data_IF_000699081720
#
_entry.id   IF_000699081720
#
_cell.length_a   1.000
_cell.length_b   1.000
_cell.length_c   1.000
_cell.angle_alpha   90.00
_cell.angle_beta   90.00
_cell.angle_gamma   90.00
#
_symmetry.space_group_name_H-M   'P 1'
#
loop_
_entity.id
_entity.type
_entity.pdbx_description
1 polymer ?
#
# COMPACT_ATOMS: atom_id res chain seq x y z
N UNK A 1 2.44 28.85 -0.58
CA UNK A 1 1.37 28.14 -0.20
C UNK A 1 1.09 26.95 -1.45
N UNK A 2 1.36 25.76 -1.58
CA UNK A 2 1.72 25.65 -2.74
C UNK A 2 0.29 24.79 -3.13
N UNK A 3 0.00 25.49 -4.23
CA UNK A 3 -1.88 25.32 -5.08
C UNK A 3 -1.54 24.14 -5.21
N UNK A 4 -2.92 23.47 -4.63
CA UNK A 4 -3.59 22.15 -5.38
C UNK A 4 -3.31 22.10 -6.49
N UNK A 5 -3.30 22.81 -7.80
CA UNK A 5 -3.26 22.55 -8.79
C UNK A 5 -1.66 22.08 -8.77
N UNK A 6 -0.52 22.37 -8.35
CA UNK A 6 0.84 21.86 -8.33
C UNK A 6 1.06 20.61 -7.83
N UNK A 7 0.83 20.01 -6.86
CA UNK A 7 0.17 18.94 -6.37
C UNK A 7 -0.73 17.98 -7.62
N UNK A 8 -1.72 18.81 -8.25
CA UNK A 8 -2.00 17.85 -9.60
C UNK A 8 -1.41 17.66 -10.59
N UNK A 9 -0.15 18.09 -10.70
CA UNK A 9 1.07 17.86 -12.13
C UNK A 9 1.75 16.90 -11.07
N UNK A 10 1.78 16.65 -9.93
CA UNK A 10 2.91 16.25 -9.58
C UNK A 10 2.75 14.66 -8.99
N UNK A 11 0.98 14.67 -8.97
CA UNK A 11 -0.01 13.28 -8.91
C UNK A 11 0.32 12.96 -10.18
N UNK A 12 1.53 11.77 -10.73
CA UNK A 12 1.31 11.49 -12.04
C UNK A 12 1.69 9.68 -11.45
N UNK A 13 0.18 9.64 -10.72
CA UNK A 13 -0.18 8.21 -10.50
C UNK A 13 -1.14 7.49 -11.50
N UNK A 14 0.15 6.95 -12.42
CA UNK A 14 -0.53 6.32 -13.80
C UNK A 14 -1.77 5.45 -13.11
N UNK A 15 -3.05 5.57 -13.28
CA UNK A 15 -4.16 4.82 -12.98
C UNK A 15 -3.74 3.69 -11.90
N UNK A 16 -3.16 4.29 -10.75
CA UNK A 16 -3.24 3.39 -9.54
C UNK A 16 -4.31 2.63 -8.95
N UNK A 17 -4.54 1.31 -9.69
CA UNK A 17 -5.98 1.05 -9.36
C UNK A 17 -6.10 0.30 -8.29
N UNK A 18 -7.10 0.71 -7.33
CA UNK A 18 -7.61 0.32 -5.89
C UNK A 18 -8.07 -1.38 -6.34
N UNK A 19 -7.53 -2.08 -5.39
CA UNK A 19 -8.23 -3.66 -5.79
C UNK A 19 -8.82 -4.11 -4.47
N UNK A 20 -9.36 -5.12 -4.21
CA UNK A 20 -9.87 -5.75 -2.99
C UNK A 20 -8.38 -6.73 -2.79
N UNK A 21 -8.11 -6.76 -1.26
CA UNK A 21 -7.67 -7.81 -0.58
C UNK A 21 -8.24 -9.75 -1.26
N UNK A 22 -9.57 -9.55 -1.76
CA UNK A 22 -9.93 -11.24 -2.31
C UNK A 22 -9.08 -11.43 -3.68
N UNK A 23 -8.60 -10.71 -4.23
CA UNK A 23 -8.15 -10.66 -5.66
C UNK A 23 -6.20 -10.65 -5.28
N UNK A 24 -6.17 -10.92 -3.80
CA UNK A 24 -4.87 -10.88 -3.67
C UNK A 24 -4.21 -12.02 -4.69
N UNK A 25 -4.93 -13.55 -4.63
CA UNK A 25 -4.41 -14.71 -5.03
C UNK A 25 -3.97 -14.51 -6.77
N UNK A 26 -5.11 -13.54 -7.41
CA UNK A 26 -4.65 -13.55 -9.03
C UNK A 26 -3.43 -12.85 -9.22
N UNK A 27 -2.89 -11.86 -8.06
CA UNK A 27 -2.02 -10.98 -8.63
C UNK A 27 -0.39 -11.51 -8.25
N UNK A 28 -0.73 -11.96 -6.60
CA UNK A 28 0.50 -12.73 -5.67
C UNK A 28 0.58 -14.17 -6.42
N UNK A 29 -0.01 -14.91 -7.83
CA UNK A 29 0.19 -15.53 -7.98
C UNK A 29 1.29 -15.25 -9.72
N UNK A 30 1.29 -14.02 -10.04
CA UNK A 30 2.61 -13.84 -11.21
C UNK A 30 3.63 -13.05 -10.05
N UNK A 31 4.59 -13.89 -10.67
CA UNK A 31 5.98 -14.40 -9.67
C UNK A 31 6.85 -12.84 -10.33
N UNK A 32 6.12 -12.05 -11.19
CA UNK A 32 7.27 -11.19 -11.25
C UNK A 32 6.55 -9.56 -11.31
N UNK A 33 5.66 -9.28 -10.13
CA UNK A 33 5.17 -8.28 -9.69
C UNK A 33 6.08 -7.93 -8.31
N UNK A 34 6.80 -7.30 -8.11
CA UNK A 34 7.17 -6.29 -6.77
C UNK A 34 6.25 -5.87 -5.93
N UNK A 35 6.19 -6.25 -4.44
CA UNK A 35 5.30 -5.48 -3.31
C UNK A 35 5.87 -4.23 -3.10
N UNK A 36 5.32 -3.47 -3.00
CA UNK A 36 5.83 -2.31 -2.42
C UNK A 36 5.26 -1.88 -0.48
N UNK A 37 6.17 -1.70 0.27
CA UNK A 37 5.70 -1.84 1.72
C UNK A 37 6.81 -0.09 2.28
N UNK A 38 5.85 0.49 3.13
CA UNK A 38 6.56 1.53 3.93
C UNK A 38 6.93 0.44 5.44
N UNK A 39 7.38 0.95 5.74
CA UNK A 39 7.97 0.54 7.47
C UNK A 39 6.34 0.28 8.35
N UNK A 40 5.79 1.54 8.20
CA UNK A 40 4.80 1.77 8.95
C UNK A 40 3.52 0.67 8.10
N UNK A 41 3.18 0.78 7.00
CA UNK A 41 2.48 -0.30 6.76
C UNK A 41 3.00 -1.74 6.89
N UNK A 42 4.07 -2.11 6.49
CA UNK A 42 4.93 -3.26 7.14
C UNK A 42 4.57 -3.84 8.67
N UNK A 43 4.64 -2.80 9.34
CA UNK A 43 4.45 -3.33 11.00
C UNK A 43 2.40 -3.56 10.95
N UNK A 44 2.19 -2.36 10.51
CA UNK A 44 0.61 -2.67 10.65
C UNK A 44 0.08 -3.72 10.02
N UNK A 45 0.55 -4.19 8.85
CA UNK A 45 0.71 -5.55 8.35
C UNK A 45 0.95 -6.59 9.51
N UNK A 46 2.03 -6.38 10.05
CA UNK A 46 2.49 -7.92 11.17
C UNK A 46 1.65 -8.25 12.02
N UNK A 47 0.77 -6.94 12.99
CA UNK A 47 0.29 -6.31 13.92
C UNK A 47 -1.00 -7.14 13.05
N UNK A 48 -1.90 -6.13 12.41
CA UNK A 48 -3.22 -7.25 11.88
C UNK A 48 -2.44 -8.82 11.98
N UNK A 49 -2.11 -9.63 11.43
CA UNK A 49 -2.09 -11.06 11.10
C UNK A 49 -1.91 -11.34 12.48
N UNK A 50 -1.16 -10.66 13.31
CA UNK A 50 -0.23 -11.49 14.87
C UNK A 50 -2.05 -11.34 15.92
N UNK A 51 -2.45 -10.46 15.63
CA UNK A 51 -3.87 -9.82 16.46
C UNK A 51 -5.33 -9.99 15.90
N UNK A 52 -5.49 -9.45 15.16
CA UNK A 52 -6.66 -10.31 14.54
C UNK A 52 -6.56 -11.47 13.93
N UNK A 53 -5.91 -11.90 12.86
CA UNK A 53 -5.29 -13.77 12.53
C UNK A 53 -4.97 -14.85 13.63
N UNK A 54 -4.39 -13.78 14.49
CA UNK A 54 -3.81 -14.78 15.55
C UNK A 54 -2.55 -15.60 14.90
N UNK A 55 -2.02 -15.48 14.33
CA UNK A 55 -1.02 -15.89 13.29
C UNK A 55 0.36 -15.86 13.95
N UNK A 56 1.55 -17.10 14.87
CA UNK A 56 2.34 -16.41 15.16
C UNK A 56 2.97 -15.82 14.87
N UNK A 57 4.16 -14.36 15.37
CA UNK A 57 5.35 -13.78 14.85
C UNK A 57 6.29 -14.46 14.17
N UNK A 58 6.78 -15.89 14.31
CA UNK A 58 7.51 -16.47 14.41
C UNK A 58 6.85 -16.63 12.24
N UNK A 59 5.57 -17.63 12.20
CA UNK A 59 5.50 -17.85 10.72
C UNK A 59 4.90 -16.85 10.05
N UNK A 60 4.60 -15.68 10.44
CA UNK A 60 4.74 -14.19 9.92
C UNK A 60 5.99 -13.66 8.78
N UNK A 61 7.07 -14.02 10.20
CA UNK A 61 8.59 -14.10 9.43
C UNK A 61 9.23 -14.96 8.16
N UNK A 62 9.09 -16.07 8.94
CA UNK A 62 9.76 -17.29 8.11
C UNK A 62 8.84 -17.76 6.86
N UNK A 63 7.56 -17.83 7.27
CA UNK A 63 6.74 -18.07 5.77
C UNK A 63 6.19 -16.89 5.00
N UNK A 64 5.17 -16.07 5.72
CA UNK A 64 4.10 -14.85 5.21
C UNK A 64 5.15 -14.39 4.01
N UNK A 65 5.97 -13.55 5.18
CA UNK A 65 6.50 -12.58 4.05
C UNK A 65 7.99 -13.14 3.11
N UNK A 66 8.50 -14.12 4.00
CA UNK A 66 9.09 -15.06 2.08
C UNK A 66 7.96 -15.25 1.14
N UNK A 67 6.43 -15.42 1.14
CA UNK A 67 5.80 -15.62 0.09
C UNK A 67 5.95 -14.55 -1.08
N UNK A 68 6.25 -13.10 -0.66
CA UNK A 68 6.48 -12.00 -1.93
C UNK A 68 7.38 -12.33 -2.32
N UNK A 69 7.13 -12.39 -3.98
CA UNK A 69 8.74 -12.84 -4.62
C UNK A 69 9.45 -11.71 -4.64
N UNK A 70 9.14 -10.37 -4.88
CA UNK A 70 9.90 -9.27 -4.22
C UNK A 70 9.32 -8.39 -3.55
N UNK A 71 9.97 -7.90 -2.71
CA UNK A 71 9.59 -6.71 -1.38
C UNK A 71 10.62 -5.36 -1.89
N UNK A 72 10.01 -4.50 -1.60
CA UNK A 72 11.26 -3.17 -1.81
C UNK A 72 10.16 -2.66 -0.47
N UNK A 73 10.96 -1.89 0.90
CA UNK A 73 10.76 -1.07 1.66
C UNK A 73 10.90 0.01 1.28
N UNK A 74 10.34 1.26 1.10
CA UNK A 74 9.72 2.44 0.54
C UNK A 74 9.74 3.68 1.39
N UNK A 75 10.50 4.62 1.66
CA UNK A 75 9.45 5.53 2.56
C UNK A 75 8.34 6.17 1.61
N UNK A 76 7.19 6.53 2.10
CA UNK A 76 6.49 7.41 1.91
C UNK A 76 6.43 8.54 1.16
N UNK A 77 6.20 8.96 -0.05
CA UNK A 77 6.06 10.44 -0.40
C UNK A 77 5.09 11.08 0.38
N UNK A 78 5.47 12.84 1.00
CA UNK A 78 4.75 13.77 1.83
C UNK A 78 3.77 14.77 1.17
N UNK A 79 2.73 14.63 1.77
CA UNK A 79 1.83 15.58 1.26
C UNK A 79 1.86 16.98 1.85
N UNK A 80 0.97 17.96 0.97
CA UNK A 80 1.22 19.30 1.97
C UNK A 80 0.05 19.38 2.70
N UNK A 81 -1.21 18.87 2.22
CA UNK A 81 -2.56 18.70 2.97
C UNK A 81 -2.54 17.42 3.20
N UNK A 82 -3.70 16.82 3.90
CA UNK A 82 -4.39 15.79 4.08
C UNK A 82 -5.37 15.67 2.20
N UNK A 83 -5.34 14.32 2.21
CA UNK A 83 -5.57 13.81 0.86
C UNK A 83 -7.17 12.91 0.95
N UNK A 84 -6.92 11.95 1.98
CA UNK A 84 -7.87 10.26 2.59
C UNK A 84 -8.57 11.28 3.41
N UNK A 85 -9.97 10.43 3.53
CA UNK A 85 -10.99 10.75 5.24
C UNK A 85 -10.03 10.32 5.98
N UNK A 86 -9.24 9.47 6.22
CA UNK A 86 -8.40 9.16 7.03
C UNK A 86 -7.07 9.41 6.79
N UNK A 87 -6.17 9.75 8.06
CA UNK A 87 -5.14 10.86 8.15
C UNK A 87 -3.98 9.52 7.91
N UNK A 88 -4.16 8.76 8.65
CA UNK A 88 -3.61 7.11 7.97
C UNK A 88 -3.69 5.95 6.95
N UNK A 89 -4.61 6.96 6.09
CA UNK A 89 -4.68 6.54 4.84
C UNK A 89 -3.33 6.81 3.52
N UNK A 90 -3.35 8.16 4.05
CA UNK A 90 -2.12 8.77 3.14
C UNK A 90 -1.12 8.40 3.34
N UNK A 91 -0.68 7.61 4.06
CA UNK A 91 0.66 6.71 4.75
C UNK A 91 0.36 5.87 2.81
N UNK A 92 -0.85 4.87 2.70
CA UNK A 92 -0.68 4.15 1.68
C UNK A 92 -0.92 4.83 0.54
N UNK A 93 -1.34 5.68 0.11
CA UNK A 93 -0.77 6.85 -1.18
C UNK A 93 0.50 6.75 -1.06
N UNK A 94 1.18 7.63 -0.15
CA UNK A 94 2.80 7.94 -0.12
C UNK A 94 3.24 7.00 -0.34
N UNK A 95 2.94 5.79 -0.26
CA UNK A 95 3.89 4.59 -0.09
C UNK A 95 3.48 4.39 -2.10
N UNK A 96 2.46 4.11 -2.26
CA UNK A 96 2.46 3.57 -3.62
C UNK A 96 3.11 4.52 -4.19
N UNK A 97 2.82 6.03 -4.34
CA UNK A 97 3.56 7.16 -4.84
C UNK A 97 4.89 7.11 -5.16
N UNK A 98 5.62 6.81 -4.07
CA UNK A 98 7.29 6.88 -3.99
C UNK A 98 7.98 5.79 -4.97
N UNK A 99 7.51 4.64 -5.50
CA UNK A 99 7.93 3.86 -6.73
C UNK A 99 6.90 3.88 -7.52
N UNK A 100 5.81 4.70 -7.90
CA UNK A 100 5.02 4.41 -9.00
C UNK A 100 4.15 3.62 -9.23
N UNK A 101 3.84 2.48 -8.33
CA UNK A 101 3.25 1.68 -8.27
C UNK A 101 1.94 1.58 -8.79
N UNK A 102 1.74 0.50 -9.42
CA UNK A 102 0.65 0.41 -10.69
C UNK A 102 -0.80 -0.31 -9.92
N UNK A 103 -1.02 -0.70 -8.77
CA UNK A 103 -2.35 -1.14 -8.16
C UNK A 103 -1.71 -0.44 -6.70
N UNK A 104 -3.21 -0.03 -5.59
CA UNK A 104 -2.89 -0.62 -4.50
C UNK A 104 -3.75 -1.59 -3.70
N UNK A 105 -2.91 -2.29 -2.78
CA UNK A 105 -4.01 -3.71 -2.65
C UNK A 105 -4.43 -3.61 -1.29
N UNK A 106 -5.90 -2.99 -1.26
CA UNK A 106 -6.84 -2.81 0.15
C UNK A 106 -8.36 -3.41 0.45
N UNK A 107 -8.34 -3.40 1.73
CA UNK A 107 -9.83 -4.03 2.08
C UNK A 107 -10.79 -2.86 2.10
N UNK A 108 -10.42 -1.45 2.75
CA UNK A 108 -10.60 -0.51 2.84
C UNK A 108 -11.65 -0.40 1.63
N UNK A 109 -13.16 0.05 2.00
CA UNK A 109 -13.82 0.16 0.70
C UNK A 109 -13.62 2.10 0.27
N UNK A 110 -13.22 2.55 1.27
CA UNK A 110 -12.87 3.98 1.49
C UNK A 110 -11.98 4.27 0.30
N UNK A 111 -10.89 3.31 0.36
CA UNK A 111 -9.64 3.20 -0.64
C UNK A 111 -9.94 3.09 -1.87
N UNK A 112 -11.46 2.09 -2.19
CA UNK A 112 -11.52 1.47 -3.29
C UNK A 112 -12.36 2.54 -4.43
N UNK A 113 -12.45 3.73 -3.68
CA UNK A 113 -13.05 4.83 -4.50
C UNK A 113 -12.17 5.98 -4.84
N UNK A 114 -11.01 5.67 -4.93
CA UNK A 114 -10.02 6.25 -5.08
C UNK A 114 -9.55 6.20 -6.63
N UNK A 115 -10.03 7.38 -7.57
CA UNK A 115 -9.45 7.20 -9.04
C UNK A 115 -8.49 8.59 -8.71
N UNK A 116 -7.26 7.90 -9.01
CA UNK A 116 -5.70 8.63 -9.40
C UNK A 116 -5.44 8.23 -10.64
#
# INVERSE_FOLDING_TARGET
>A
MADLEELGKSLTCRSTKCISGRQFNAIAQRQTDTVLFSELILNEFRRVLAHKFRIRTEAISNVILPMFPDVEIVEPATFSAQICRAPDDDVILGTAMADNADCIMTGDSDLLVLEC
#
